data_IF_289152861635
#
_entry.id   IF_289152861635
#
_cell.length_a   1.000
_cell.length_b   1.000
_cell.length_c   1.000
_cell.angle_alpha   90.00
_cell.angle_beta   90.00
_cell.angle_gamma   90.00
#
_symmetry.space_group_name_H-M   'P 1'
#
loop_
_entity.id
_entity.type
_entity.pdbx_description
1 polymer ?
#
# COMPACT_ATOMS: atom_id res chain seq x y z
N UNK A 1 -35.21 8.19 45.20
CA UNK A 1 -33.95 7.91 44.11
C UNK A 1 -34.23 9.59 43.18
N UNK A 2 -33.26 10.74 43.48
CA UNK A 2 -33.76 12.07 42.53
C UNK A 2 -32.93 11.75 41.39
N UNK A 3 -33.61 11.35 40.12
CA UNK A 3 -32.84 11.17 38.80
C UNK A 3 -32.57 12.74 38.43
N UNK A 4 -31.58 12.88 38.40
CA UNK A 4 -31.03 14.02 37.63
C UNK A 4 -30.80 14.32 36.37
N UNK A 5 -31.49 14.97 35.37
CA UNK A 5 -30.98 15.14 33.88
C UNK A 5 -29.57 15.19 33.54
N UNK A 6 -29.90 14.20 32.76
CA UNK A 6 -28.57 14.05 31.75
C UNK A 6 -28.22 15.24 31.38
N UNK A 7 -26.82 15.18 31.76
CA UNK A 7 -26.16 16.88 31.62
C UNK A 7 -25.84 17.80 32.55
N UNK A 8 -26.65 17.49 34.01
CA UNK A 8 -26.76 18.04 34.85
C UNK A 8 -25.56 18.17 35.96
N UNK A 9 -24.73 16.93 35.76
CA UNK A 9 -24.04 16.67 36.87
C UNK A 9 -22.38 16.56 35.86
N UNK A 10 -21.23 16.74 36.86
CA UNK A 10 -19.99 16.82 36.18
C UNK A 10 -19.39 16.01 35.54
N UNK A 11 -19.91 14.74 35.57
CA UNK A 11 -19.51 13.55 34.28
C UNK A 11 -20.54 12.89 34.13
N UNK A 12 -21.82 14.11 33.29
CA UNK A 12 -22.78 13.33 32.23
C UNK A 12 -23.08 14.67 31.30
N UNK A 13 -23.34 13.93 30.02
CA UNK A 13 -22.97 14.62 28.54
C UNK A 13 -24.57 14.12 28.35
N UNK A 14 -25.65 15.55 28.08
CA UNK A 14 -26.78 15.15 27.39
C UNK A 14 -27.08 16.24 26.46
N UNK A 15 -27.98 16.28 25.60
CA UNK A 15 -29.12 16.67 24.34
C UNK A 15 -30.47 16.41 25.13
N UNK A 16 -31.22 18.08 25.16
CA UNK A 16 -32.24 17.95 25.61
C UNK A 16 -33.32 18.31 24.54
N UNK A 17 -34.78 18.75 24.34
CA UNK A 17 -35.53 18.73 23.60
C UNK A 17 -35.50 19.95 23.37
N UNK A 18 -35.44 20.59 24.23
CA UNK A 18 -35.14 22.29 23.66
C UNK A 18 -34.17 22.62 22.55
N UNK A 19 -33.23 21.89 22.07
CA UNK A 19 -32.10 21.35 21.13
C UNK A 19 -30.62 21.99 21.49
N UNK A 20 -30.63 21.76 22.90
CA UNK A 20 -29.39 22.54 23.61
C UNK A 20 -28.71 21.55 24.53
N UNK A 21 -27.48 21.49 24.40
CA UNK A 21 -26.27 20.10 24.89
C UNK A 21 -26.09 20.70 26.31
N UNK A 22 -25.34 19.65 27.62
CA UNK A 22 -25.24 20.53 28.83
C UNK A 22 -24.26 19.53 29.25
N UNK A 23 -23.59 20.28 30.13
CA UNK A 23 -22.75 19.18 30.45
C UNK A 23 -21.99 20.03 31.99
N UNK A 24 -21.99 19.09 32.84
CA UNK A 24 -21.50 19.74 34.31
C UNK A 24 -22.17 20.83 34.66
N UNK A 25 -23.55 21.19 34.42
CA UNK A 25 -24.42 22.22 34.88
C UNK A 25 -25.61 22.03 34.63
N UNK A 26 -27.08 22.13 35.14
CA UNK A 26 -28.32 22.13 34.51
C UNK A 26 -28.63 23.65 33.67
N UNK A 27 -27.54 25.07 34.15
CA UNK A 27 -28.09 26.10 33.61
C UNK A 27 -26.95 26.41 32.75
N UNK A 28 -25.85 26.18 32.01
CA UNK A 28 -25.72 25.98 31.12
C UNK A 28 -25.45 25.32 29.85
N UNK A 29 -25.93 25.80 29.10
CA UNK A 29 -26.43 25.25 27.90
C UNK A 29 -25.39 25.51 26.74
N UNK A 30 -25.43 24.94 25.81
CA UNK A 30 -24.90 25.52 24.24
C UNK A 30 -25.65 25.27 23.05
N UNK A 31 -26.35 26.04 22.70
CA UNK A 31 -27.07 25.78 21.44
C UNK A 31 -26.71 24.61 20.44
N UNK A 32 -27.22 23.78 20.14
CA UNK A 32 -26.70 22.76 19.63
C UNK A 32 -27.45 22.09 18.20
N UNK A 33 -28.55 21.75 17.94
CA UNK A 33 -29.72 21.26 17.37
C UNK A 33 -30.97 21.95 17.21
N UNK A 34 -31.54 21.28 16.46
CA UNK A 34 -33.09 22.05 16.30
C UNK A 34 -33.54 21.27 17.50
N UNK A 35 -35.24 21.49 17.99
CA UNK A 35 -36.13 21.01 19.14
C UNK A 35 -36.50 19.57 18.47
N UNK A 36 -36.68 18.93 19.58
CA UNK A 36 -37.33 17.90 19.18
C UNK A 36 -38.75 17.36 20.06
N UNK A 37 -39.54 16.36 19.74
CA UNK A 37 -40.90 16.54 20.65
C UNK A 37 -41.53 15.06 20.27
N UNK A 38 -42.74 14.77 20.58
CA UNK A 38 -43.45 13.45 20.47
C UNK A 38 -43.31 13.03 18.74
N UNK A 39 -43.16 11.53 19.01
CA UNK A 39 -42.58 10.85 17.45
C UNK A 39 -41.14 11.28 16.74
N UNK A 40 -40.68 12.18 17.23
CA UNK A 40 -39.07 12.06 17.22
C UNK A 40 -38.34 11.41 17.35
N UNK A 41 -37.42 10.71 16.87
CA UNK A 41 -36.53 9.24 16.92
C UNK A 41 -34.69 9.57 16.91
N UNK A 42 -34.43 10.22 18.47
CA UNK A 42 -33.05 10.78 18.83
C UNK A 42 -32.08 9.65 18.66
N UNK A 43 -31.30 9.61 17.94
CA UNK A 43 -30.15 8.58 17.87
C UNK A 43 -29.02 9.29 18.93
N UNK A 44 -28.23 8.63 19.61
CA UNK A 44 -26.88 9.19 20.22
C UNK A 44 -25.47 7.98 19.92
N UNK A 45 -24.54 8.55 19.60
CA UNK A 45 -23.42 8.02 19.15
C UNK A 45 -21.89 8.39 19.91
N UNK A 46 -21.08 7.70 20.03
CA UNK A 46 -19.87 7.73 20.83
C UNK A 46 -18.91 8.17 20.10
N UNK A 47 -18.05 8.73 19.37
CA UNK A 47 -17.02 8.59 19.03
C UNK A 47 -15.94 8.51 19.82
N UNK A 48 -15.27 7.37 19.63
CA UNK A 48 -13.83 7.15 20.48
C UNK A 48 -12.73 7.90 20.49
N UNK A 49 -12.89 7.76 19.31
CA UNK A 49 -11.71 8.84 18.47
C UNK A 49 -11.27 10.20 18.76
N UNK A 50 -12.47 10.89 18.20
CA UNK A 50 -12.39 12.29 18.30
C UNK A 50 -12.97 12.50 19.88
N UNK A 51 -13.20 11.86 20.66
CA UNK A 51 -13.41 11.75 22.33
C UNK A 51 -14.59 12.79 22.61
N UNK A 52 -15.85 12.88 21.20
CA UNK A 52 -17.02 13.39 21.47
C UNK A 52 -18.52 12.41 21.22
N UNK A 53 -19.53 13.05 21.62
CA UNK A 53 -20.60 12.15 21.11
C UNK A 53 -20.99 12.92 20.56
N UNK A 54 -21.99 12.58 19.22
CA UNK A 54 -22.93 12.78 18.02
C UNK A 54 -24.44 12.59 18.16
N UNK A 55 -25.07 13.39 17.55
CA UNK A 55 -26.92 13.04 18.05
C UNK A 55 -27.19 13.08 16.39
N UNK A 56 -28.32 12.05 16.43
CA UNK A 56 -29.34 12.13 15.11
C UNK A 56 -30.62 12.24 15.57
N UNK A 57 -31.10 13.12 14.37
CA UNK A 57 -32.55 13.45 14.55
C UNK A 57 -33.50 12.53 13.39
N UNK A 58 -34.49 11.94 13.20
CA UNK A 58 -35.24 10.90 12.37
C UNK A 58 -34.03 10.88 11.28
N UNK A 59 -33.12 10.16 11.56
CA UNK A 59 -32.10 9.54 10.88
C UNK A 59 -30.65 10.30 10.37
N UNK A 60 -31.19 11.86 10.44
CA UNK A 60 -30.08 13.05 9.93
C UNK A 60 -29.33 12.87 11.22
N UNK A 61 -27.87 13.23 10.97
CA UNK A 61 -26.57 13.67 11.82
C UNK A 61 -26.51 15.21 12.09
N UNK A 62 -26.70 15.23 13.32
CA UNK A 62 -26.78 16.82 13.55
C UNK A 62 -25.82 17.36 13.96
N UNK A 63 -24.45 17.17 14.11
CA UNK A 63 -22.77 17.32 14.53
C UNK A 63 -22.37 16.26 15.66
N UNK A 64 -21.20 16.74 15.83
CA UNK A 64 -20.25 16.33 17.00
C UNK A 64 -20.55 17.15 17.88
N UNK A 65 -21.31 16.66 19.40
CA UNK A 65 -21.21 17.34 20.19
C UNK A 65 -19.91 17.11 21.29
N UNK A 66 -19.46 18.05 22.19
CA UNK A 66 -18.11 17.56 23.36
C UNK A 66 -17.38 17.00 22.92
N UNK A 67 -16.49 17.99 21.47
CA UNK A 67 -15.80 17.27 21.06
C UNK A 67 -14.60 18.02 21.48
N UNK A 68 -13.09 16.50 22.30
CA UNK A 68 -12.57 16.15 22.82
C UNK A 68 -12.83 16.22 24.25
N UNK A 69 -14.01 16.39 24.71
CA UNK A 69 -14.39 16.82 26.25
C UNK A 69 -15.09 15.30 27.03
N UNK A 70 -15.26 14.40 25.94
CA UNK A 70 -15.82 13.15 26.17
C UNK A 70 -14.58 12.37 26.70
N UNK A 71 -14.55 11.14 28.00
CA UNK A 71 -13.82 10.97 28.30
C UNK A 71 -13.97 9.20 28.17
N UNK A 72 -13.02 9.12 27.10
CA UNK A 72 -13.12 7.67 26.32
C UNK A 72 -11.31 6.85 26.58
N UNK A 73 -11.42 6.72 27.46
CA UNK A 73 -9.64 5.80 27.73
C UNK A 73 -10.25 5.28 28.71
N UNK A 74 -8.98 4.13 28.89
CA UNK A 74 -8.56 2.82 30.29
C UNK A 74 -9.24 2.81 31.07
N UNK A 75 -10.23 2.56 31.87
CA UNK A 75 -10.89 2.56 33.19
C UNK A 75 -11.93 3.68 33.62
N UNK A 76 -12.08 4.35 32.05
CA UNK A 76 -13.74 5.02 32.30
C UNK A 76 -14.50 4.26 31.40
N UNK A 77 -15.86 4.41 31.82
CA UNK A 77 -17.12 4.05 31.34
C UNK A 77 -18.06 4.87 31.10
N UNK A 78 -18.65 4.84 29.89
CA UNK A 78 -20.07 5.77 29.72
C UNK A 78 -21.29 5.18 29.72
N UNK A 79 -21.87 5.17 30.28
CA UNK A 79 -23.45 4.55 30.36
C UNK A 79 -24.72 5.03 29.74
N UNK A 80 -25.18 4.58 28.69
CA UNK A 80 -26.95 5.30 28.10
C UNK A 80 -27.11 5.82 29.19
N UNK A 81 -27.59 7.24 29.02
CA UNK A 81 -28.92 7.72 30.45
C UNK A 81 -30.23 8.11 29.75
N UNK A 82 -31.34 8.05 29.99
CA UNK A 82 -32.22 8.93 29.47
C UNK A 82 -32.78 9.50 30.94
N UNK A 83 -32.88 10.67 30.55
CA UNK A 83 -33.76 11.75 31.65
C UNK A 83 -35.44 12.14 30.99
N UNK A 84 -36.49 12.22 31.87
CA UNK A 84 -37.60 12.08 31.79
C UNK A 84 -38.13 13.14 32.27
N UNK A 85 -39.08 14.19 32.02
CA UNK A 85 -39.12 15.21 32.56
C UNK A 85 -40.68 15.73 32.34
N UNK A 86 -42.01 15.96 33.43
CA UNK A 86 -43.02 15.81 32.92
C UNK A 86 -44.40 14.50 33.01
N UNK A 87 -45.41 14.78 33.24
CA UNK A 87 -46.27 13.88 33.29
C UNK A 87 -46.49 13.48 32.05
N UNK A 88 -46.72 11.91 31.85
CA UNK A 88 -47.22 11.20 30.61
C UNK A 88 -46.19 11.00 29.57
N UNK A 89 -45.19 11.50 29.99
CA UNK A 89 -43.68 11.20 28.89
C UNK A 89 -43.81 9.92 28.83
N UNK A 90 -43.58 9.02 27.48
CA UNK A 90 -42.70 8.08 27.51
C UNK A 90 -41.27 7.98 26.10
N UNK A 91 -40.56 7.21 26.86
CA UNK A 91 -39.73 6.97 26.03
C UNK A 91 -39.69 5.17 25.58
N UNK A 92 -39.22 4.71 23.82
CA UNK A 92 -39.03 3.29 23.62
C UNK A 92 -37.24 3.48 23.18
N UNK A 93 -36.72 2.13 23.53
CA UNK A 93 -35.36 2.50 23.46
C UNK A 93 -34.58 1.79 22.37
N UNK A 94 -33.81 1.52 21.65
CA UNK A 94 -33.20 0.49 20.89
C UNK A 94 -31.60 0.21 20.72
N UNK A 95 -31.02 -0.59 21.94
CA UNK A 95 -29.96 -0.55 22.11
C UNK A 95 -28.94 -1.41 20.98
N UNK A 96 -29.55 -2.09 19.65
CA UNK A 96 -29.51 -2.90 18.20
C UNK A 96 -30.80 -4.48 18.07
N UNK A 97 -31.57 -4.50 19.04
CA UNK A 97 -32.69 -4.91 18.81
C UNK A 97 -33.43 -4.84 17.73
N UNK A 98 -33.37 -3.79 16.82
CA UNK A 98 -34.08 -3.07 15.67
C UNK A 98 -33.29 -2.63 15.14
N UNK A 99 -33.42 -2.07 13.50
CA UNK A 99 -32.17 -1.50 12.85
C UNK A 99 -32.47 0.19 13.27
N UNK A 100 -31.37 0.28 13.22
CA UNK A 100 -31.22 1.94 13.74
C UNK A 100 -31.93 2.74 12.53
N UNK A 101 -32.41 3.78 12.66
CA UNK A 101 -32.98 4.45 11.66
C UNK A 101 -31.62 5.33 11.27
N UNK A 102 -31.09 5.90 11.95
CA UNK A 102 -29.46 5.96 11.58
C UNK A 102 -28.63 5.35 10.68
N UNK A 103 -28.39 5.53 9.51
CA UNK A 103 -27.62 4.55 8.49
C UNK A 103 -26.02 4.79 9.00
N UNK A 104 -25.55 4.64 10.24
CA UNK A 104 -24.39 4.57 10.72
C UNK A 104 -23.48 3.85 10.11
N UNK A 105 -23.82 3.04 9.86
CA UNK A 105 -22.67 1.84 8.86
C UNK A 105 -21.80 2.86 7.49
N UNK A 106 -23.23 3.86 6.66
CA UNK A 106 -22.52 4.82 5.67
C UNK A 106 -21.51 5.85 6.72
N UNK A 107 -21.89 6.45 7.49
CA UNK A 107 -21.38 7.53 8.40
C UNK A 107 -20.12 7.02 8.89
N UNK A 108 -19.44 5.81 9.31
CA UNK A 108 -18.37 5.13 9.66
C UNK A 108 -17.30 4.71 8.61
N UNK A 109 -18.03 4.44 7.56
CA UNK A 109 -17.51 4.06 6.03
C UNK A 109 -17.14 5.53 5.45
N UNK A 110 -17.49 6.54 5.50
CA UNK A 110 -17.10 7.68 4.87
C UNK A 110 -16.64 8.70 5.78
N UNK A 111 -16.56 8.17 7.11
CA UNK A 111 -15.68 9.05 8.19
C UNK A 111 -14.31 8.48 8.60
N UNK A 112 -14.65 6.33 8.00
CA UNK A 112 -13.02 6.26 8.02
C UNK A 112 -11.88 6.43 6.83
N UNK A 113 -12.89 7.02 5.30
CA UNK A 113 -12.21 7.00 3.93
C UNK A 113 -12.02 8.49 4.50
N UNK A 114 -12.41 8.90 5.48
CA UNK A 114 -12.09 10.61 4.93
C UNK A 114 -10.78 10.93 5.67
N UNK A 115 -10.71 10.38 6.73
CA UNK A 115 -9.49 10.23 7.50
C UNK A 115 -8.29 9.34 7.35
N UNK A 116 -8.12 8.43 6.43
CA UNK A 116 -7.69 7.65 6.24
C UNK A 116 -6.73 8.58 4.79
N UNK A 117 -7.71 9.25 3.86
CA UNK A 117 -7.04 10.13 3.07
C UNK A 117 -6.40 11.39 3.53
N UNK A 118 -7.28 11.95 4.42
CA UNK A 118 -6.16 13.42 5.39
C UNK A 118 -4.72 12.31 5.97
N UNK A 119 -4.86 11.02 6.45
CA UNK A 119 -3.36 10.47 6.55
C UNK A 119 -3.04 10.57 5.45
N UNK A 120 -3.14 9.61 4.44
CA UNK A 120 -2.25 9.74 3.15
C UNK A 120 -2.18 11.11 2.86
N UNK A 121 -2.58 12.01 2.73
CA UNK A 121 -2.48 13.41 1.85
C UNK A 121 -1.35 13.90 3.05
N UNK A 122 -1.25 13.96 4.16
CA UNK A 122 -0.37 14.71 5.15
C UNK A 122 1.12 14.04 4.74
N UNK A 123 0.53 12.45 4.47
CA UNK A 123 2.00 11.56 4.43
C UNK A 123 2.88 12.03 2.95
N UNK A 124 1.73 12.15 2.36
CA UNK A 124 1.98 12.12 0.76
C UNK A 124 2.81 13.65 0.55
N UNK A 125 2.24 14.55 0.98
CA UNK A 125 2.85 16.47 0.99
C UNK A 125 3.98 16.41 1.38
N UNK A 126 4.72 15.40 2.66
CA UNK A 126 5.73 15.81 2.66
C UNK A 126 6.89 15.48 1.77
N UNK A 127 7.99 16.73 0.79
CA UNK A 127 8.11 16.43 -0.22
C UNK A 127 9.20 15.27 -0.35
N UNK A 128 9.50 14.50 1.18
CA UNK A 128 9.94 13.51 1.49
C UNK A 128 8.98 11.75 0.56
N UNK A 129 8.06 12.11 0.71
CA UNK A 129 7.38 11.38 -0.37
C UNK A 129 7.26 10.92 -1.39
N UNK A 130 7.85 11.89 -2.34
CA UNK A 130 8.02 11.68 -3.40
C UNK A 130 9.23 11.32 -4.03
N UNK A 131 10.32 11.87 -2.92
CA UNK A 131 11.96 11.75 -3.95
C UNK A 131 12.24 10.51 -3.09
N UNK A 132 11.75 10.00 -1.68
CA UNK A 132 12.34 9.25 -1.12
C UNK A 132 11.46 7.53 -2.03
N UNK A 133 10.12 7.98 -2.11
CA UNK A 133 9.77 6.90 -2.79
C UNK A 133 10.35 6.72 -4.27
N UNK A 134 10.68 7.91 -5.24
CA UNK A 134 11.61 7.30 -6.34
C UNK A 134 12.98 7.19 -5.96
N UNK A 135 13.55 7.51 -5.15
CA UNK A 135 14.81 6.60 -4.54
C UNK A 135 14.65 5.60 -4.38
N UNK A 136 13.86 5.22 -3.35
CA UNK A 136 13.69 3.37 -3.38
C UNK A 136 13.34 2.97 -4.38
N UNK A 137 12.68 2.90 -4.94
CA UNK A 137 11.57 2.80 -6.41
C UNK A 137 12.43 2.28 -7.33
N UNK A 138 13.78 3.14 -7.63
CA UNK A 138 14.72 3.18 -8.40
C UNK A 138 15.64 2.29 -7.82
N UNK A 139 16.01 2.48 -6.64
CA UNK A 139 16.93 1.53 -6.20
C UNK A 139 16.62 0.09 -6.27
N UNK A 140 15.15 0.18 -5.96
CA UNK A 140 15.18 -1.73 -6.24
C UNK A 140 15.03 -1.73 -7.64
N UNK A 141 14.65 -0.82 -8.64
CA UNK A 141 14.53 -1.42 -10.16
C UNK A 141 16.42 -1.66 -9.96
N UNK A 142 16.99 -0.94 -9.84
CA UNK A 142 18.61 -1.00 -10.50
C UNK A 142 19.06 -2.00 -9.41
N UNK A 143 18.59 -2.91 -7.79
CA UNK A 143 19.05 -4.10 -7.59
C UNK A 143 18.73 -4.99 -7.84
N UNK A 144 17.55 -5.06 -8.44
CA UNK A 144 17.12 -6.43 -9.27
C UNK A 144 17.61 -6.96 -10.62
N UNK A 145 18.20 -5.36 -11.56
CA UNK A 145 18.28 -5.91 -12.66
C UNK A 145 17.37 -5.09 -14.23
N UNK A 146 15.85 -4.65 -12.87
CA UNK A 146 15.28 -4.25 -14.43
C UNK A 146 15.53 -2.70 -14.88
N UNK A 147 16.59 -2.76 -15.55
CA UNK A 147 17.40 -1.68 -16.08
C UNK A 147 16.44 -0.74 -16.72
N UNK A 148 15.65 -1.28 -17.78
CA UNK A 148 14.77 -0.85 -18.93
C UNK A 148 13.81 0.44 -17.93
N UNK A 149 12.76 -0.71 -17.14
CA UNK A 149 12.11 -0.02 -16.34
C UNK A 149 12.37 1.28 -14.88
N UNK A 150 13.54 0.61 -14.74
CA UNK A 150 14.57 1.90 -14.15
C UNK A 150 15.09 3.26 -14.98
N UNK A 151 14.91 3.11 -15.91
CA UNK A 151 15.15 3.88 -17.03
C UNK A 151 14.07 5.11 -17.51
N UNK A 152 13.17 3.98 -17.84
CA UNK A 152 11.48 4.75 -18.26
C UNK A 152 11.08 5.16 -16.66
N UNK A 153 11.14 4.82 -15.36
CA UNK A 153 10.85 5.40 -14.43
C UNK A 153 11.77 6.52 -13.82
N UNK A 154 12.53 6.52 -14.13
CA UNK A 154 13.59 7.76 -13.96
C UNK A 154 13.14 9.09 -14.88
N UNK A 155 13.20 8.64 -16.33
CA UNK A 155 12.38 9.53 -16.86
C UNK A 155 11.34 10.21 -16.92
N UNK A 156 10.19 9.53 -16.41
CA UNK A 156 9.40 10.22 -15.80
C UNK A 156 9.00 10.71 -14.46
N UNK A 157 9.70 10.35 -13.73
CA UNK A 157 9.73 10.86 -12.00
C UNK A 157 10.42 11.95 -12.00
N UNK A 158 11.32 12.48 -13.30
CA UNK A 158 12.34 13.77 -13.83
C UNK A 158 11.60 14.97 -14.49
N UNK A 159 10.44 14.26 -15.71
CA UNK A 159 9.51 14.84 -15.98
C UNK A 159 8.49 15.52 -15.23
N UNK A 160 7.14 14.69 -14.59
CA UNK A 160 7.11 14.89 -13.08
C UNK A 160 7.37 16.21 -12.30
N UNK A 161 8.23 15.72 -12.02
CA UNK A 161 8.67 17.18 -11.39
C UNK A 161 9.40 18.20 -11.95
N UNK A 162 9.44 18.33 -13.11
CA UNK A 162 9.67 19.55 -13.82
C UNK A 162 8.10 20.17 -14.44
N UNK A 163 7.35 19.55 -14.21
CA UNK A 163 5.87 20.04 -15.18
C UNK A 163 4.94 20.69 -13.54
N UNK A 164 5.38 20.21 -12.85
CA UNK A 164 5.30 21.24 -11.28
C UNK A 164 5.86 22.73 -11.33
N UNK A 165 6.80 23.30 -11.89
CA UNK A 165 7.78 24.12 -11.82
C UNK A 165 7.38 25.03 -12.86
N UNK A 166 6.32 25.00 -13.83
CA UNK A 166 6.26 25.46 -15.08
C UNK A 166 4.93 25.18 -15.44
N UNK A 167 3.91 26.29 -15.48
CA UNK A 167 2.59 26.28 -16.17
C UNK A 167 2.41 26.15 -17.47
N UNK A 168 3.61 25.80 -18.67
CA UNK A 168 3.75 25.83 -19.43
C UNK A 168 4.09 24.24 -19.94
N UNK A 169 3.81 23.45 -20.74
CA UNK A 169 3.07 22.77 -21.62
C UNK A 169 2.24 21.63 -21.40
N UNK A 170 0.63 22.18 -21.30
CA UNK A 170 -0.51 21.39 -21.89
C UNK A 170 -0.27 20.35 -23.38
N UNK A 171 0.66 21.18 -24.17
CA UNK A 171 0.66 20.60 -25.52
C UNK A 171 1.56 18.83 -25.51
N UNK A 172 1.92 18.61 -24.56
CA UNK A 172 3.15 17.28 -24.85
C UNK A 172 2.12 16.02 -24.34
N UNK A 173 1.19 16.47 -22.69
CA UNK A 173 0.19 15.67 -22.81
C UNK A 173 -0.58 15.12 -23.63
N UNK A 174 -1.48 15.95 -24.10
CA UNK A 174 -2.27 15.92 -25.27
C UNK A 174 -1.86 14.91 -26.47
N UNK A 175 -0.74 15.15 -26.74
CA UNK A 175 -0.16 13.92 -27.84
C UNK A 175 0.24 12.63 -27.23
N UNK A 176 0.00 12.81 -26.11
CA UNK A 176 0.62 11.28 -25.08
C UNK A 176 -0.69 10.29 -24.87
N UNK A 177 -2.03 11.40 -24.35
CA UNK A 177 -3.72 10.31 -24.67
C UNK A 177 -3.98 10.08 -25.95
N UNK A 178 -3.51 10.71 -26.42
CA UNK A 178 -3.74 10.62 -28.18
C UNK A 178 -3.28 8.85 -28.87
N UNK A 179 -1.81 8.78 -28.07
CA UNK A 179 -1.29 7.53 -28.36
C UNK A 179 -1.63 6.58 -27.85
N UNK A 180 -1.84 6.59 -26.71
CA UNK A 180 -2.65 5.50 -25.79
C UNK A 180 -4.21 5.06 -26.73
N UNK A 181 -4.97 5.62 -26.70
CA UNK A 181 -6.20 6.06 -27.76
C UNK A 181 -6.57 4.97 -28.80
N UNK A 182 -5.33 5.82 -29.28
CA UNK A 182 -4.89 4.64 -31.00
C UNK A 182 -4.48 3.29 -30.96
N UNK A 183 -3.77 2.76 -29.79
CA UNK A 183 -3.35 1.45 -29.74
C UNK A 183 -4.66 0.44 -29.11
N UNK A 184 -5.11 0.84 -28.63
CA UNK A 184 -6.64 0.06 -27.99
C UNK A 184 -7.53 -0.64 -29.27
N UNK A 185 -7.17 -0.33 -30.34
CA UNK A 185 -7.85 -0.88 -31.43
C UNK A 185 -7.52 -2.22 -32.42
N UNK A 186 -6.14 -2.20 -31.80
CA UNK A 186 -5.74 -3.67 -32.79
C UNK A 186 -5.69 -4.96 -31.93
N UNK A 187 -5.84 -5.30 -31.02
CA UNK A 187 -6.28 -6.16 -30.08
C UNK A 187 -7.60 -6.89 -30.15
N UNK A 188 -8.01 -7.19 -31.18
CA UNK A 188 -9.64 -7.92 -31.35
C UNK A 188 -9.58 -8.87 -32.47
N UNK A 189 -9.42 -10.08 -31.92
CA UNK A 189 -9.65 -11.21 -32.65
C UNK A 189 -8.39 -12.71 -32.63
N UNK A 190 -8.84 -13.69 -31.57
CA UNK A 190 -9.92 -14.16 -31.27
C UNK A 190 -9.33 -15.26 -30.35
N UNK A 191 -9.98 -15.27 -29.07
CA UNK A 191 -11.24 -16.58 -29.31
C UNK A 191 -12.37 -16.67 -27.91
N UNK A 192 -12.93 -16.02 -28.02
CA UNK A 192 -14.45 -16.36 -26.98
C UNK A 192 -14.07 -18.00 -26.46
N UNK A 193 -14.36 -18.30 -25.24
CA UNK A 193 -15.58 -19.38 -24.83
C UNK A 193 -16.08 -19.20 -23.51
N UNK A 194 -17.58 -18.16 -23.93
CA UNK A 194 -18.59 -18.27 -22.89
C UNK A 194 -18.61 -19.26 -21.92
N UNK A 195 -18.28 -18.65 -20.86
CA UNK A 195 -19.05 -19.46 -19.26
C UNK A 195 -19.98 -18.80 -18.23
N UNK A 196 -21.22 -18.09 -18.19
CA UNK A 196 -21.36 -17.36 -16.88
C UNK A 196 -21.38 -17.98 -15.45
N UNK A 197 -21.49 -17.07 -14.35
CA UNK A 197 -22.63 -17.01 -13.36
C UNK A 197 -22.49 -17.99 -12.05
N UNK A 198 -21.77 -17.64 -10.88
CA UNK A 198 -21.65 -18.38 -9.81
C UNK A 198 -21.53 -19.82 -9.01
N UNK A 199 -20.50 -20.03 -8.64
CA UNK A 199 -20.58 -20.84 -7.12
C UNK A 199 -19.30 -20.96 -6.08
N UNK A 200 -19.58 -21.19 -5.09
CA UNK A 200 -18.73 -21.49 -3.68
C UNK A 200 -17.37 -22.43 -4.71
N UNK A 201 -16.81 -22.08 -3.86
CA UNK A 201 -15.44 -23.62 -3.75
C UNK A 201 -14.21 -23.09 -3.08
N UNK A 202 -13.96 -23.24 -1.77
CA UNK A 202 -12.64 -24.01 -1.32
C UNK A 202 -11.14 -23.93 -1.82
N UNK A 203 -10.46 -23.42 -1.39
CA UNK A 203 -9.04 -23.03 -1.06
C UNK A 203 -8.80 -24.47 -1.04
N UNK A 204 -7.87 -25.58 -2.08
CA UNK A 204 -6.77 -26.38 -1.78
C UNK A 204 -6.08 -25.89 -2.68
N UNK A 205 -5.22 -26.24 -1.16
CA UNK A 205 -3.48 -26.33 -1.62
C UNK A 205 -3.42 -26.66 -2.80
N UNK A 206 -2.61 -26.57 -3.87
CA UNK A 206 -1.75 -26.84 -4.74
C UNK A 206 -0.19 -26.38 -5.37
N UNK A 207 0.96 -26.70 -4.79
CA UNK A 207 2.30 -26.00 -5.13
C UNK A 207 2.38 -25.42 -6.33
N UNK A 208 2.97 -24.36 -6.51
CA UNK A 208 3.83 -23.61 -8.29
C UNK A 208 5.06 -24.46 -8.07
N UNK A 209 5.38 -25.35 -8.81
CA UNK A 209 6.59 -25.73 -9.36
C UNK A 209 7.11 -24.57 -10.18
N UNK A 210 8.49 -23.64 -10.35
CA UNK A 210 8.84 -23.35 -11.36
C UNK A 210 8.51 -22.48 -11.82
N UNK A 211 8.50 -21.20 -11.36
CA UNK A 211 8.25 -19.82 -12.53
C UNK A 211 10.10 -19.79 -13.20
N UNK A 212 9.81 -20.27 -13.93
CA UNK A 212 11.44 -19.92 -15.03
C UNK A 212 10.40 -18.38 -15.32
N UNK A 213 11.43 -17.51 -14.74
CA UNK A 213 11.40 -15.93 -14.84
C UNK A 213 12.13 -15.52 -16.11
N UNK A 214 11.30 -15.99 -17.04
CA UNK A 214 11.58 -15.70 -18.38
C UNK A 214 11.80 -13.56 -18.66
N UNK A 215 12.58 -13.46 -18.62
CA UNK A 215 13.36 -11.57 -18.93
C UNK A 215 12.93 -11.38 -20.37
N UNK A 216 11.40 -10.65 -20.24
CA UNK A 216 10.61 -10.37 -21.41
C UNK A 216 11.04 -9.01 -21.84
N UNK A 217 12.39 -8.90 -22.64
CA UNK A 217 12.50 -8.19 -23.35
C UNK A 217 11.47 -6.86 -24.03
N UNK A 218 10.46 -6.77 -23.33
CA UNK A 218 9.81 -5.85 -23.89
C UNK A 218 9.98 -4.79 -23.89
N UNK A 219 10.47 -3.99 -25.22
CA UNK A 219 10.71 -2.64 -25.38
C UNK A 219 9.79 -1.65 -25.08
N UNK A 220 9.69 -1.46 -23.80
CA UNK A 220 9.33 0.12 -23.34
C UNK A 220 10.15 1.08 -24.17
N UNK A 221 9.44 1.56 -25.05
CA UNK A 221 10.06 3.28 -26.08
C UNK A 221 10.41 4.31 -24.56
N UNK A 222 11.50 4.19 -24.25
CA UNK A 222 12.28 5.08 -24.03
C UNK A 222 13.23 5.39 -24.91
N UNK A 223 13.34 7.02 -25.40
CA UNK A 223 14.52 7.55 -26.56
C UNK A 223 15.87 6.83 -26.36
N UNK A 224 16.09 6.77 -27.80
CA UNK A 224 17.53 6.56 -27.33
C UNK A 224 18.63 6.96 -26.91
N UNK A 225 18.60 6.79 -25.68
CA UNK A 225 19.39 8.13 -24.87
C UNK A 225 20.95 6.89 -24.57
N UNK A 226 21.92 7.89 -25.49
CA UNK A 226 23.42 7.73 -25.62
C UNK A 226 24.14 6.79 -24.04
N UNK A 227 25.22 6.44 -24.47
CA UNK A 227 25.55 6.02 -23.01
C UNK A 227 25.94 6.55 -21.62
N UNK A 228 26.15 7.95 -22.25
CA UNK A 228 26.46 8.93 -20.79
C UNK A 228 25.37 9.07 -20.04
N UNK A 229 23.95 8.54 -20.03
CA UNK A 229 23.18 8.70 -18.97
C UNK A 229 22.92 7.26 -18.13
N UNK A 230 23.89 6.46 -18.61
CA UNK A 230 23.91 5.12 -17.69
C UNK A 230 24.88 5.04 -16.10
N UNK A 231 25.40 6.30 -16.50
CA UNK A 231 26.75 6.53 -15.31
C UNK A 231 25.59 7.25 -14.22
N UNK A 232 24.62 7.75 -14.21
CA UNK A 232 23.79 8.40 -13.03
C UNK A 232 23.00 7.93 -12.01
N UNK A 233 22.70 6.50 -12.29
CA UNK A 233 21.94 5.72 -11.39
C UNK A 233 22.42 5.16 -10.27
N UNK A 234 22.25 5.45 -9.31
CA UNK A 234 22.86 4.79 -8.05
C UNK A 234 23.23 3.25 -7.57
N UNK A 235 23.91 2.44 -7.65
CA UNK A 235 23.88 1.33 -7.63
C UNK A 235 24.03 0.15 -9.15
N UNK A 236 23.93 0.92 -9.81
CA UNK A 236 23.81 0.51 -11.34
C UNK A 236 25.21 -0.61 -11.86
N UNK A 237 26.47 0.28 -10.69
CA UNK A 237 27.49 -0.65 -10.92
C UNK A 237 27.55 -2.17 -10.24
N UNK A 238 27.11 -1.87 -8.69
CA UNK A 238 27.38 -2.99 -7.93
C UNK A 238 26.08 -4.05 -8.48
N UNK A 239 25.13 -3.29 -9.39
CA UNK A 239 24.05 -4.51 -10.18
C UNK A 239 24.56 -5.00 -11.36
N UNK A 240 25.77 -4.68 -12.10
CA UNK A 240 26.69 -5.09 -13.09
C UNK A 240 27.46 -6.02 -12.91
N UNK A 241 28.55 -5.91 -11.73
CA UNK A 241 28.84 -6.78 -10.80
C UNK A 241 28.08 -7.76 -10.29
N UNK A 242 27.19 -7.67 -10.07
CA UNK A 242 26.24 -9.50 -9.55
C UNK A 242 25.96 -9.77 -10.82
N UNK A 243 25.48 -9.31 -12.14
CA UNK A 243 25.57 -10.00 -13.14
C UNK A 243 26.57 -10.71 -13.83
N UNK A 244 27.38 -9.99 -14.06
CA UNK A 244 28.87 -10.51 -14.23
C UNK A 244 29.36 -11.67 -13.58
N UNK A 245 29.32 -11.69 -11.89
CA UNK A 245 29.51 -13.09 -11.23
C UNK A 245 28.37 -14.04 -11.64
N UNK A 246 27.06 -13.89 -12.04
CA UNK A 246 25.97 -14.63 -12.15
C UNK A 246 26.44 -15.28 -13.12
N UNK A 247 26.72 -14.44 -14.58
CA UNK A 247 26.96 -14.90 -16.10
C UNK A 247 28.35 -15.25 -15.96
N UNK A 248 29.20 -15.62 -14.82
CA UNK A 248 30.69 -15.83 -15.03
C UNK A 248 30.74 -17.38 -14.48
N UNK A 249 29.67 -17.56 -13.15
CA UNK A 249 29.24 -19.06 -12.64
C UNK A 249 28.39 -19.74 -13.43
N UNK A 250 27.33 -19.41 -14.50
CA UNK A 250 26.56 -19.82 -15.58
C UNK A 250 27.55 -20.41 -16.25
N UNK A 251 28.29 -19.91 -16.65
CA UNK A 251 29.17 -20.51 -17.76
C UNK A 251 30.56 -21.32 -17.47
N UNK A 252 30.51 -22.07 -16.19
CA UNK A 252 31.17 -22.80 -15.09
C UNK A 252 32.83 -21.72 -15.43
N UNK A 253 33.18 -20.58 -15.00
CA UNK A 253 34.39 -19.94 -15.38
C UNK A 253 34.82 -19.41 -13.99
N UNK A 254 34.51 -20.35 -12.99
CA UNK A 254 34.88 -20.02 -11.17
C UNK A 254 35.52 -19.35 -11.40
N UNK A 255 37.19 -19.64 -12.08
CA UNK A 255 38.48 -18.97 -11.87
C UNK A 255 38.18 -17.38 -11.80
N UNK A 256 37.85 -17.23 -12.90
CA UNK A 256 37.23 -15.70 -13.43
C UNK A 256 36.17 -15.62 -12.16
N UNK A 257 35.23 -15.90 -11.83
CA UNK A 257 34.49 -15.66 -10.92
C UNK A 257 35.23 -15.17 -9.82
N UNK A 258 35.62 -16.14 -9.18
CA UNK A 258 36.76 -15.64 -7.87
C UNK A 258 37.66 -14.53 -7.93
N UNK A 259 38.00 -14.45 -9.11
CA UNK A 259 39.19 -13.11 -9.13
C UNK A 259 38.18 -12.08 -9.64
N UNK A 260 36.80 -11.94 -9.69
CA UNK A 260 36.40 -10.79 -9.70
C UNK A 260 34.97 -10.24 -8.47
N UNK A 261 34.96 -11.44 -7.44
CA UNK A 261 34.61 -11.30 -6.07
C UNK A 261 35.30 -10.52 -5.58
N UNK A 262 36.74 -11.32 -5.52
CA UNK A 262 37.54 -10.66 -4.12
C UNK A 262 38.10 -9.10 -4.97
N UNK A 263 37.68 -8.61 -6.54
CA UNK A 263 38.30 -7.42 -6.62
C UNK A 263 36.99 -6.82 -6.44
N UNK A 264 35.84 -6.77 -6.53
CA UNK A 264 34.83 -6.23 -6.07
C UNK A 264 33.96 -6.65 -5.09
N UNK A 265 34.13 -7.25 -4.12
CA UNK A 265 34.08 -7.31 -2.93
C UNK A 265 34.02 -7.97 -1.74
N UNK A 266 35.36 -7.29 -1.29
CA UNK A 266 36.83 -8.21 -0.69
C UNK A 266 36.00 -7.90 0.94
N UNK A 267 35.14 -7.05 1.12
CA UNK A 267 34.56 -7.03 2.76
C UNK A 267 33.42 -8.06 2.45
N UNK A 268 32.90 -8.59 1.51
CA UNK A 268 32.20 -10.15 1.59
C UNK A 268 32.95 -11.35 2.03
N UNK A 269 33.88 -10.92 1.36
CA UNK A 269 35.29 -12.31 1.64
C UNK A 269 35.65 -12.13 2.87
N UNK A 270 35.80 -10.98 3.23
CA UNK A 270 36.06 -10.83 5.12
C UNK A 270 35.33 -11.68 6.00
N UNK A 271 33.76 -11.26 5.53
CA UNK A 271 32.86 -12.14 6.51
C UNK A 271 32.29 -13.10 6.16
N UNK A 272 32.24 -13.87 4.86
CA UNK A 272 31.99 -14.97 4.03
C UNK A 272 33.48 -15.97 3.22
N UNK A 273 34.37 -16.23 4.05
CA UNK A 273 35.62 -16.80 3.18
C UNK A 273 35.03 -17.96 2.71
N UNK A 274 34.05 -18.53 2.92
CA UNK A 274 33.86 -20.23 2.12
C UNK A 274 33.32 -19.66 1.10
N UNK A 275 32.95 -18.64 0.54
CA UNK A 275 32.81 -18.11 -0.52
C UNK A 275 33.58 -18.39 -2.04
N UNK A 276 34.84 -17.66 -1.24
CA UNK A 276 36.09 -17.84 -2.14
C UNK A 276 36.77 -19.73 -2.08
N UNK A 277 36.67 -20.28 -1.28
CA UNK A 277 37.09 -21.53 -1.12
C UNK A 277 35.44 -22.40 -2.25
N UNK A 278 34.54 -22.23 -2.14
CA UNK A 278 33.51 -23.01 -2.78
C UNK A 278 33.75 -22.95 -4.41
N UNK A 279 33.80 -21.47 -4.91
CA UNK A 279 34.28 -20.71 -5.56
C UNK A 279 35.16 -22.16 -6.27
N UNK A 280 36.51 -22.25 -5.95
CA UNK A 280 37.67 -23.01 -5.99
C UNK A 280 37.19 -24.12 -6.42
N UNK A 281 36.67 -24.89 -5.55
CA UNK A 281 36.74 -26.26 -5.12
C UNK A 281 35.43 -26.77 -6.66
N UNK A 282 34.49 -25.47 -6.70
CA UNK A 282 33.74 -26.02 -8.05
C UNK A 282 34.86 -25.70 -9.84
N UNK A 283 35.69 -25.08 -9.43
CA UNK A 283 36.42 -24.54 -10.40
C UNK A 283 37.24 -26.30 -10.39
N UNK A 284 37.74 -26.54 -9.67
CA UNK A 284 38.51 -27.98 -9.48
C UNK A 284 37.70 -28.99 -10.28
N UNK A 285 36.52 -28.95 -9.73
CA UNK A 285 35.60 -30.09 -10.10
C UNK A 285 35.55 -30.08 -11.72
N UNK A 286 34.92 -28.81 -12.11
CA UNK A 286 34.89 -28.96 -13.54
C UNK A 286 35.83 -29.36 -13.91
N UNK A 287 37.00 -28.62 -13.75
CA UNK A 287 38.43 -29.08 -14.64
C UNK A 287 38.67 -30.76 -14.46
N UNK A 288 38.09 -31.53 -13.50
CA UNK A 288 38.57 -32.85 -13.11
C UNK A 288 37.34 -33.09 -14.40
N UNK A 289 36.46 -32.92 -14.43
CA UNK A 289 34.70 -33.63 -15.20
C UNK A 289 35.25 -33.37 -16.69
N UNK A 290 35.78 -32.20 -16.99
CA UNK A 290 36.08 -31.80 -18.48
C UNK A 290 37.03 -32.46 -18.94
N UNK A 291 38.52 -32.45 -17.98
CA UNK A 291 39.60 -33.95 -18.10
C UNK A 291 39.09 -34.92 -18.53
N UNK A 292 38.48 -35.43 -17.67
CA UNK A 292 37.50 -37.01 -17.52
C UNK A 292 37.00 -37.10 -19.05
N UNK A 293 36.30 -36.27 -19.22
CA UNK A 293 34.66 -35.91 -20.79
C UNK A 293 36.16 -36.35 -21.95
N UNK A 294 37.08 -35.31 -21.74
CA UNK A 294 38.72 -35.12 -22.88
C UNK A 294 38.74 -36.53 -22.66
N UNK A 295 39.02 -37.14 -21.72
CA UNK A 295 40.19 -38.35 -21.53
C UNK A 295 38.95 -39.62 -22.44
N UNK A 296 37.95 -39.64 -21.89
CA UNK A 296 36.64 -40.66 -22.61
C UNK A 296 36.73 -40.58 -24.58
N UNK A 297 36.35 -39.20 -24.47
CA UNK A 297 36.22 -38.59 -26.39
C UNK A 297 37.42 -38.97 -26.75
N UNK A 298 38.98 -38.80 -26.41
CA UNK A 298 40.15 -39.05 -26.81
C UNK A 298 40.53 -40.64 -26.68
N UNK A 299 40.08 -41.46 -25.97
CA UNK A 299 39.91 -43.02 -25.90
C UNK A 299 39.12 -43.32 -26.82
N UNK A 300 38.07 -43.07 -27.13
CA UNK A 300 36.58 -43.32 -28.11
C UNK A 300 37.29 -43.10 -29.35
N UNK A 301 37.98 -41.85 -29.54
CA UNK A 301 38.38 -41.88 -30.58
C UNK A 301 39.85 -42.50 -31.11
N UNK A 302 40.49 -43.03 -30.76
CA UNK A 302 41.43 -43.71 -30.67
C UNK A 302 41.33 -45.40 -30.67
N UNK A 303 40.28 -45.67 -30.54
CA UNK A 303 39.51 -46.78 -30.89
C UNK A 303 38.96 -47.33 -31.93
N UNK A 304 38.93 -46.16 -32.70
CA UNK A 304 37.79 -46.24 -34.14
C UNK A 304 38.31 -46.06 -35.77
N UNK A 305 39.95 -46.14 -35.45
CA UNK A 305 40.98 -46.40 -36.40
C UNK A 305 42.08 -47.63 -36.50
N UNK A 306 42.08 -48.07 -37.55
CA UNK A 306 41.40 -48.87 -38.47
C UNK A 306 41.60 -50.50 -37.45
#
# INVERSE_FOLDING_TARGET
LSFSISGSENNSFGYQSDGCVYHGSPTLSTKFGPRFNENDIIGCGVDFLSQSLFFTRNGIFLGKAFEGKVPVGAGTRLFPTIGLQGRGVRVTTNFGQHPFYFAFENHLKTERISRENKLIERTCKEDFAGIKIKELVSGYLVHHGYVATAKAFSYWSNLASSVQNSEFQKNQIQIFSEKISSRSNLVSSSSETNVDVNSDVTYKESNPSVLQRRHSDSSCLAPEITKSHLGQLPGIASMLHRRRLRALCRRCQYGRAAATLNRFYPQVLERCPELLVQLRCRQLIEMVILRFCFYVKYSSFYLQTP
#
